data_IF_805990321386
#
_entry.id   IF_805990321386
#
_cell.length_a   1.000
_cell.length_b   1.000
_cell.length_c   1.000
_cell.angle_alpha   90.00
_cell.angle_beta   90.00
_cell.angle_gamma   90.00
#
_symmetry.space_group_name_H-M   'P 1'
#
loop_
_entity.id
_entity.type
_entity.pdbx_description
1 polymer ?
#
# COMPACT_ATOMS: atom_id res chain seq x y z
N UNK A 1 -51.00 21.75 5.03
CA UNK A 1 -50.15 21.66 5.87
C UNK A 1 -49.05 20.38 6.31
N UNK A 2 -47.79 20.57 6.33
CA UNK A 2 -46.60 19.68 5.93
C UNK A 2 -46.61 19.07 4.47
N UNK A 3 -45.98 19.95 3.77
CA UNK A 3 -44.48 19.59 3.14
C UNK A 3 -43.15 18.87 4.32
N UNK A 4 -42.45 17.74 4.02
CA UNK A 4 -40.89 17.33 4.08
C UNK A 4 -41.32 16.24 5.03
N UNK A 5 -40.39 15.06 4.67
CA UNK A 5 -39.58 14.20 4.46
C UNK A 5 -39.77 12.67 4.29
N UNK A 6 -38.92 13.06 3.00
CA UNK A 6 -38.31 11.59 2.81
C UNK A 6 -37.28 11.43 1.97
N UNK A 7 -36.50 12.56 2.00
CA UNK A 7 -35.13 12.69 1.23
C UNK A 7 -33.67 12.32 2.07
N UNK A 8 -34.03 12.36 3.34
CA UNK A 8 -32.46 12.30 4.18
C UNK A 8 -32.85 10.79 4.42
N UNK A 9 -33.72 10.00 4.77
CA UNK A 9 -33.65 8.57 5.12
C UNK A 9 -33.20 7.81 3.73
N UNK A 10 -33.96 8.11 2.72
CA UNK A 10 -33.01 7.72 1.48
C UNK A 10 -31.15 7.76 1.16
N UNK A 11 -31.04 8.69 1.56
CA UNK A 11 -29.39 9.24 1.44
C UNK A 11 -28.76 8.88 2.74
N UNK A 12 -28.98 8.25 3.81
CA UNK A 12 -28.65 7.79 4.66
C UNK A 12 -28.57 6.37 4.41
N UNK A 13 -29.33 5.76 3.51
CA UNK A 13 -29.43 3.83 3.40
C UNK A 13 -28.46 3.87 2.45
N UNK A 14 -28.53 4.91 1.47
CA UNK A 14 -27.54 4.71 -0.21
C UNK A 14 -26.11 4.97 0.40
N UNK A 15 -25.77 6.05 1.46
CA UNK A 15 -24.30 5.90 1.90
C UNK A 15 -24.09 5.06 2.80
N UNK A 16 -24.86 4.30 4.16
CA UNK A 16 -24.40 2.89 4.84
C UNK A 16 -24.23 1.82 4.13
N UNK A 17 -24.96 1.93 3.13
CA UNK A 17 -24.60 0.36 2.27
C UNK A 17 -23.69 0.86 1.38
N UNK A 18 -23.49 2.14 0.90
CA UNK A 18 -21.87 2.12 0.12
C UNK A 18 -20.70 1.97 1.51
N UNK A 19 -21.02 2.44 2.52
CA UNK A 19 -19.98 2.23 3.88
C UNK A 19 -20.07 0.98 3.90
N UNK A 20 -20.63 -0.20 3.88
CA UNK A 20 -20.86 -1.60 4.64
C UNK A 20 -19.88 -2.08 3.18
N UNK A 21 -20.47 -2.33 1.98
CA UNK A 21 -19.78 -2.74 0.56
C UNK A 21 -18.67 -2.20 0.81
N UNK A 22 -18.23 -1.34 1.15
CA UNK A 22 -16.48 -0.57 1.03
C UNK A 22 -15.60 -1.44 2.63
N UNK A 23 -16.10 -1.53 3.33
CA UNK A 23 -16.14 -2.72 4.15
C UNK A 23 -15.58 -3.81 3.93
N UNK A 24 -16.74 -4.54 3.45
CA UNK A 24 -16.67 -5.70 3.00
C UNK A 24 -15.34 -5.86 1.77
N UNK A 25 -15.22 -5.00 0.45
CA UNK A 25 -14.21 -4.92 0.35
C UNK A 25 -12.66 -4.77 1.00
N UNK A 26 -12.64 -3.73 1.83
CA UNK A 26 -11.57 -3.92 2.32
C UNK A 26 -10.79 -5.13 2.68
N UNK A 27 -12.14 -6.15 3.97
CA UNK A 27 -11.65 -7.29 4.37
C UNK A 27 -11.22 -8.31 3.46
N UNK A 28 -12.14 -8.26 2.76
CA UNK A 28 -12.00 -9.64 1.23
C UNK A 28 -10.26 -8.89 1.06
N UNK A 29 -9.95 -7.98 0.43
CA UNK A 29 -8.62 -7.47 0.03
C UNK A 29 -7.66 -7.57 0.74
N UNK A 30 -7.43 -7.34 2.41
CA UNK A 30 -6.69 -8.02 3.40
C UNK A 30 -6.53 -9.25 3.67
N UNK A 31 -7.47 -10.16 3.48
CA UNK A 31 -8.00 -11.32 3.59
C UNK A 31 -6.79 -12.06 2.44
N UNK A 32 -7.00 -11.66 0.97
CA UNK A 32 -6.66 -12.07 0.35
C UNK A 32 -5.11 -11.66 0.58
N UNK A 33 -4.54 -11.20 0.58
CA UNK A 33 -2.94 -10.40 0.45
C UNK A 33 -2.71 -10.92 1.81
N UNK A 34 -2.82 -10.95 2.98
CA UNK A 34 -2.82 -11.70 4.28
C UNK A 34 -2.55 -13.10 3.86
N UNK A 35 -3.45 -14.09 3.40
CA UNK A 35 -3.16 -15.10 3.19
C UNK A 35 -3.04 -15.76 1.86
N UNK A 36 -3.37 -15.53 0.78
CA UNK A 36 -2.41 -16.20 -0.28
C UNK A 36 -1.50 -15.90 -0.82
N UNK A 37 -1.11 -14.39 -0.73
CA UNK A 37 0.53 -13.49 -1.10
C UNK A 37 1.32 -14.30 -0.19
N UNK A 38 1.46 -14.47 1.06
CA UNK A 38 2.54 -15.27 1.85
C UNK A 38 2.66 -17.01 1.54
N UNK A 39 1.88 -17.33 1.07
CA UNK A 39 1.43 -18.88 0.64
C UNK A 39 1.86 -18.85 -0.60
N UNK A 40 1.87 -17.68 -1.37
CA UNK A 40 2.22 -17.93 -2.76
C UNK A 40 3.78 -17.70 -2.85
N UNK A 41 4.20 -16.52 -2.14
CA UNK A 41 5.93 -16.96 -2.33
C UNK A 41 6.69 -17.90 -1.76
N UNK A 42 6.15 -18.61 -0.98
CA UNK A 42 6.51 -19.34 0.13
C UNK A 42 6.73 -20.74 -0.64
N UNK A 43 5.62 -21.37 -1.89
CA UNK A 43 5.47 -22.46 -2.59
C UNK A 43 6.95 -22.15 -3.39
N UNK A 44 7.43 -20.63 -3.60
CA UNK A 44 8.36 -20.60 -4.66
C UNK A 44 9.51 -19.88 -4.08
N UNK A 45 9.94 -20.56 -2.61
CA UNK A 45 11.06 -20.07 -2.24
C UNK A 45 12.77 -20.06 -2.89
N UNK A 46 12.35 -20.91 -3.72
CA UNK A 46 13.93 -21.46 -4.63
C UNK A 46 14.35 -20.59 -5.47
N UNK A 47 12.98 -19.77 -6.08
CA UNK A 47 13.34 -18.71 -6.94
C UNK A 47 13.44 -17.32 -6.42
N UNK A 48 14.59 -16.92 -7.40
CA UNK A 48 15.56 -15.28 -6.66
C UNK A 48 13.88 -14.47 -6.41
N UNK A 49 14.98 -13.96 -5.31
CA UNK A 49 13.46 -12.78 -4.43
C UNK A 49 12.97 -11.74 -5.82
N UNK A 50 14.76 -11.33 -6.48
CA UNK A 50 13.93 -10.08 -7.69
C UNK A 50 13.29 -10.83 -8.82
N UNK A 51 13.30 -11.84 -9.32
CA UNK A 51 12.80 -12.59 -9.92
C UNK A 51 11.13 -12.93 -9.85
N UNK A 52 10.80 -12.89 -8.48
CA UNK A 52 9.48 -13.51 -7.50
C UNK A 52 8.69 -11.86 -8.26
N UNK A 53 9.45 -10.53 -7.82
CA UNK A 53 8.76 -9.33 -8.14
C UNK A 53 8.72 -8.98 -9.35
N UNK A 54 9.74 -9.49 -10.26
CA UNK A 54 9.44 -9.10 -11.70
C UNK A 54 8.40 -9.81 -12.40
N UNK A 55 8.08 -11.32 -11.66
CA UNK A 55 6.49 -12.08 -11.76
C UNK A 55 5.19 -11.03 -11.74
N UNK A 56 5.42 -10.18 -10.61
CA UNK A 56 4.52 -9.74 -9.95
C UNK A 56 4.28 -8.47 -10.94
N UNK A 57 4.99 -7.83 -11.36
CA UNK A 57 5.34 -6.92 -12.27
C UNK A 57 4.54 -6.82 -13.75
N UNK A 58 5.16 -8.43 -14.42
CA UNK A 58 4.57 -8.90 -15.63
C UNK A 58 3.30 -8.97 -15.52
N UNK A 59 3.05 -9.74 -14.80
CA UNK A 59 1.63 -10.60 -14.85
C UNK A 59 0.24 -9.88 -14.11
N UNK A 60 0.79 -8.37 -13.16
CA UNK A 60 0.17 -7.32 -12.79
C UNK A 60 -0.29 -6.45 -14.03
N UNK A 61 0.65 -5.60 -14.45
CA UNK A 61 0.17 -4.31 -15.08
C UNK A 61 -0.60 -4.91 -16.29
N UNK A 62 -0.51 -6.19 -17.10
CA UNK A 62 -1.18 -6.21 -17.82
C UNK A 62 -2.70 -6.48 -17.38
N UNK A 63 -2.92 -6.64 -16.17
CA UNK A 63 -4.53 -6.91 -16.07
C UNK A 63 -4.93 -5.14 -14.99
N UNK A 64 -4.18 -4.16 -14.68
CA UNK A 64 -4.05 -3.20 -14.00
C UNK A 64 -4.27 -1.90 -15.66
N UNK A 65 -4.13 -2.53 -16.63
CA UNK A 65 -3.88 -1.67 -17.74
C UNK A 65 -5.10 -2.25 -18.80
N UNK A 66 -5.77 -3.67 -18.80
CA UNK A 66 -6.71 -3.68 -18.92
C UNK A 66 -8.15 -3.41 -18.11
N UNK A 67 -8.10 -3.39 -17.18
CA UNK A 67 -8.84 -2.43 -16.24
C UNK A 67 -9.14 -0.99 -16.51
N UNK A 68 -7.82 -0.44 -16.67
CA UNK A 68 -7.85 1.14 -17.38
C UNK A 68 -8.40 1.29 -18.65
N UNK A 69 -8.44 0.42 -19.61
CA UNK A 69 -9.24 -0.15 -20.65
C UNK A 69 -10.38 -0.05 -20.69
N UNK A 70 -11.15 -1.15 -20.00
CA UNK A 70 -12.53 -0.96 -19.44
C UNK A 70 -13.48 -0.31 -19.38
N UNK A 71 -12.57 0.99 -18.41
CA UNK A 71 -13.04 2.32 -17.50
C UNK A 71 -12.86 3.22 -18.46
N UNK A 72 -12.20 3.31 -19.57
CA UNK A 72 -11.54 4.09 -20.68
C UNK A 72 -10.55 5.16 -20.31
N UNK A 73 -10.25 4.83 -18.83
CA UNK A 73 -9.11 5.46 -18.15
C UNK A 73 -7.62 5.55 -18.36
N UNK A 74 -7.40 5.49 -19.61
CA UNK A 74 -5.67 4.81 -20.47
C UNK A 74 -5.00 6.55 -20.65
N UNK A 75 -5.69 7.31 -21.40
CA UNK A 75 -5.44 8.68 -21.33
C UNK A 75 -5.20 9.51 -20.29
N UNK A 76 -6.35 9.55 -19.19
CA UNK A 76 -6.25 10.20 -18.39
C UNK A 76 -5.39 10.06 -17.18
N UNK A 77 -4.92 8.27 -17.57
CA UNK A 77 -3.85 7.85 -16.16
C UNK A 77 -2.77 8.43 -16.83
N UNK A 78 -1.83 8.60 -17.91
CA UNK A 78 -0.94 8.97 -18.52
C UNK A 78 -0.24 10.37 -18.10
N UNK A 79 -1.67 11.18 -18.44
CA UNK A 79 -2.20 12.56 -18.65
C UNK A 79 -1.46 13.05 -16.89
N UNK A 80 -1.18 12.92 -15.91
CA UNK A 80 -0.40 12.94 -14.83
C UNK A 80 0.56 12.92 -14.95
N UNK A 81 1.62 12.33 -15.73
CA UNK A 81 3.28 12.87 -16.41
C UNK A 81 3.14 14.18 -16.85
N UNK A 82 2.43 14.45 -16.84
CA UNK A 82 2.30 16.06 -17.61
C UNK A 82 3.28 17.15 -16.00
N UNK A 83 2.51 16.95 -15.57
CA UNK A 83 3.11 17.45 -14.21
C UNK A 83 4.43 16.71 -13.53
N UNK A 84 5.06 18.12 -13.82
CA UNK A 84 6.71 17.55 -13.14
C UNK A 84 6.58 17.34 -11.83
N UNK A 85 6.01 17.97 -10.98
CA UNK A 85 5.85 17.57 -9.38
C UNK A 85 5.36 16.26 -9.07
N UNK A 86 3.89 16.13 -9.92
CA UNK A 86 3.51 14.73 -10.21
C UNK A 86 4.30 13.19 -10.39
N UNK A 87 4.97 13.60 -11.58
CA UNK A 87 5.76 12.77 -12.20
C UNK A 87 6.85 12.34 -11.32
N UNK A 88 7.47 13.25 -10.32
CA UNK A 88 8.90 13.16 -9.34
C UNK A 88 8.15 12.24 -8.13
N UNK A 89 7.02 12.79 -7.91
CA UNK A 89 6.40 12.08 -7.08
C UNK A 89 5.84 10.53 -7.07
N UNK A 90 5.63 10.08 -8.26
CA UNK A 90 5.36 9.16 -8.94
C UNK A 90 6.91 8.21 -9.12
N UNK A 91 7.95 8.72 -9.53
CA UNK A 91 9.22 8.05 -9.43
C UNK A 91 9.46 7.65 -8.15
N UNK A 92 9.49 8.67 -7.42
CA UNK A 92 9.96 8.10 -6.08
C UNK A 92 8.45 7.14 -5.11
N UNK A 93 7.00 7.21 -5.45
CA UNK A 93 6.72 6.58 -5.26
C UNK A 93 7.01 4.91 -5.18
N UNK A 94 7.16 5.03 -6.86
CA UNK A 94 7.17 3.79 -7.47
C UNK A 94 8.91 3.05 -7.04
N UNK A 95 10.12 4.00 -6.92
CA UNK A 95 11.18 3.21 -5.94
C UNK A 95 10.36 2.76 -4.69
N UNK A 96 9.92 3.27 -3.97
CA UNK A 96 9.17 3.19 -2.21
C UNK A 96 8.77 1.98 -2.22
N UNK A 97 7.34 1.42 -3.28
CA UNK A 97 6.91 0.57 -3.15
C UNK A 97 7.48 -0.77 -4.00
N UNK A 98 8.23 -0.49 -4.96
CA UNK A 98 9.19 -1.60 -5.11
C UNK A 98 10.38 -2.19 -4.06
N UNK A 99 11.18 -1.37 -2.89
CA UNK A 99 11.98 -1.89 -2.16
C UNK A 99 10.81 -2.37 -0.67
N UNK A 100 9.63 -1.83 -1.16
CA UNK A 100 8.53 -2.39 0.12
C UNK A 100 8.09 -4.30 -0.43
N UNK A 101 7.78 -4.25 -1.61
CA UNK A 101 8.14 -5.18 -1.98
C UNK A 101 9.35 -6.58 -2.22
N UNK A 102 9.88 -6.20 -2.39
CA UNK A 102 11.06 -6.92 -2.09
C UNK A 102 11.47 -7.47 -0.99
N UNK A 103 11.38 -6.54 -0.03
CA UNK A 103 11.57 -6.84 1.38
C UNK A 103 10.36 -7.51 2.02
N UNK A 104 9.01 -7.59 1.77
CA UNK A 104 8.02 -8.35 1.73
C UNK A 104 8.79 -9.72 1.14
N UNK A 105 8.81 -9.83 0.04
CA UNK A 105 9.38 -10.95 -0.50
C UNK A 105 10.35 -11.80 0.63
N UNK A 106 11.30 -11.01 0.93
CA UNK A 106 12.64 -11.73 1.34
C UNK A 106 11.85 -12.22 3.12
N UNK A 107 11.22 -11.10 3.15
CA UNK A 107 10.44 -11.91 4.77
C UNK A 107 9.92 -13.27 4.87
N UNK A 108 9.22 -13.25 3.46
CA UNK A 108 8.57 -14.50 3.41
C UNK A 108 9.22 -15.93 3.08
N UNK A 109 10.28 -15.37 2.25
CA UNK A 109 10.96 -16.66 1.61
C UNK A 109 12.00 -17.26 2.63
N UNK A 110 12.21 -15.79 3.52
CA UNK A 110 13.53 -16.81 4.81
C UNK A 110 12.88 -16.58 5.84
N UNK A 111 11.77 -17.05 6.32
CA UNK A 111 10.73 -17.69 7.58
C UNK A 111 10.98 -15.78 8.41
N UNK A 112 11.16 -14.84 8.33
CA UNK A 112 10.92 -13.57 9.01
C UNK A 112 9.60 -12.94 9.12
N UNK A 113 8.56 -13.82 8.54
CA UNK A 113 7.13 -13.41 8.87
C UNK A 113 6.96 -12.54 9.87
N UNK A 114 7.44 -12.77 10.94
CA UNK A 114 7.48 -12.07 12.43
C UNK A 114 7.94 -10.55 12.84
N UNK A 115 9.04 -10.62 11.60
CA UNK A 115 9.52 -9.29 11.31
C UNK A 115 8.49 -8.55 10.62
N UNK A 116 7.71 -9.19 9.73
CA UNK A 116 7.05 -8.20 8.85
C UNK A 116 5.87 -7.95 9.59
N UNK A 117 5.50 -8.69 10.57
CA UNK A 117 3.80 -8.99 11.21
C UNK A 117 4.21 -7.25 12.13
N UNK A 118 5.43 -7.48 12.64
CA UNK A 118 6.21 -6.44 13.08
C UNK A 118 5.79 -5.10 12.89
N UNK A 119 6.58 -5.12 11.76
CA UNK A 119 6.53 -3.97 11.03
C UNK A 119 5.37 -3.66 10.65
N UNK A 120 4.28 -4.40 10.11
CA UNK A 120 2.75 -4.04 10.12
C UNK A 120 2.13 -2.93 11.52
N UNK A 121 2.77 -3.60 12.59
CA UNK A 121 2.20 -3.19 14.18
C UNK A 121 2.87 -1.63 13.93
N UNK A 122 4.31 -1.20 13.76
CA UNK A 122 5.05 -0.22 13.52
C UNK A 122 4.17 0.38 12.55
N UNK A 123 3.63 0.56 11.87
CA UNK A 123 3.05 1.50 10.44
C UNK A 123 2.40 2.40 10.36
N UNK A 124 0.92 2.12 11.21
CA UNK A 124 0.02 3.00 11.76
C UNK A 124 1.25 4.54 12.28
N UNK A 125 1.96 4.09 13.31
CA UNK A 125 2.55 5.16 14.19
C UNK A 125 3.72 5.85 12.85
N UNK A 126 3.94 5.21 12.16
CA UNK A 126 4.97 5.86 10.99
C UNK A 126 4.24 6.74 10.33
N UNK A 127 3.12 6.19 9.73
CA UNK A 127 2.10 7.03 8.57
C UNK A 127 1.38 8.22 9.63
N UNK A 128 0.84 7.86 10.96
CA UNK A 128 0.67 9.25 11.66
C UNK A 128 1.89 10.40 11.88
N UNK A 129 3.01 9.68 12.18
CA UNK A 129 3.92 10.38 12.38
C UNK A 129 4.03 11.27 11.32
N UNK A 130 4.19 10.86 10.21
CA UNK A 130 4.77 11.54 9.02
C UNK A 130 3.20 12.31 8.08
N UNK A 131 1.76 11.94 8.80
CA UNK A 131 0.49 13.15 8.28
C UNK A 131 0.56 13.81 9.30
N UNK A 132 1.47 13.53 10.48
CA UNK A 132 1.28 15.33 11.75
C UNK A 132 2.58 15.98 10.70
N UNK A 133 3.99 15.43 10.87
CA UNK A 133 4.84 16.22 10.28
C UNK A 133 4.76 16.95 8.98
N UNK A 134 4.11 16.39 7.46
CA UNK A 134 4.36 16.65 6.25
C UNK A 134 2.71 17.16 5.85
N UNK A 135 1.68 16.78 6.22
CA UNK A 135 0.39 17.45 5.75
C UNK A 135 -0.21 18.10 7.38
N UNK A 136 0.14 18.41 8.37
CA UNK A 136 -0.33 19.07 9.16
C UNK A 136 -1.29 18.50 10.11
N UNK A 137 -1.65 17.73 10.23
CA UNK A 137 -2.63 16.41 10.71
C UNK A 137 -2.66 16.48 12.33
N UNK A 138 -3.57 16.91 12.53
CA UNK A 138 -3.85 16.68 13.99
C UNK A 138 -4.67 16.03 14.23
N UNK A 139 -3.97 15.15 15.63
CA UNK A 139 -4.44 14.05 16.35
C UNK A 139 -5.80 14.83 16.95
N UNK A 140 -6.88 13.54 17.39
CA UNK A 140 -7.74 13.88 18.53
C UNK A 140 -7.28 13.66 19.89
N UNK A 141 -7.88 14.05 20.79
CA UNK A 141 -7.16 13.59 22.15
C UNK A 141 -7.39 12.34 22.15
N UNK A 142 -8.64 11.04 21.59
CA UNK A 142 -8.47 9.82 21.79
C UNK A 142 -7.44 8.87 20.89
N UNK A 143 -6.78 9.96 19.64
CA UNK A 143 -5.87 9.41 18.71
C UNK A 143 -5.05 9.57 19.25
N UNK A 144 -4.64 10.30 19.93
CA UNK A 144 -2.78 10.22 20.82
C UNK A 144 -2.83 9.37 21.77
N UNK A 145 -4.26 8.98 22.44
CA UNK A 145 -4.01 7.87 23.28
C UNK A 145 -3.88 6.30 22.63
N UNK A 146 -4.32 6.91 21.91
CA UNK A 146 -4.52 5.27 21.15
C UNK A 146 -2.98 4.83 20.28
N UNK A 147 -2.30 6.09 19.64
CA UNK A 147 -1.06 6.05 18.84
C UNK A 147 0.32 5.87 20.34
N UNK A 148 -0.27 6.51 22.18
CA UNK A 148 0.65 6.17 22.75
C UNK A 148 0.07 4.69 23.01
N UNK A 149 -0.71 4.18 23.28
CA UNK A 149 -1.12 2.70 23.60
C UNK A 149 0.18 1.51 22.81
N UNK A 150 -0.39 2.47 21.30
CA UNK A 150 0.47 1.47 20.08
C UNK A 150 1.38 1.22 20.26
N UNK A 151 2.74 2.73 20.40
CA UNK A 151 3.37 2.72 20.91
C UNK A 151 4.22 1.59 22.11
N UNK A 152 3.64 1.83 23.07
CA UNK A 152 4.09 0.93 24.17
C UNK A 152 4.05 -0.49 23.85
N UNK A 153 2.81 -1.15 23.15
CA UNK A 153 3.04 -2.13 22.53
C UNK A 153 4.02 -2.99 21.55
N UNK A 154 4.14 -1.38 20.45
CA UNK A 154 5.50 -1.77 19.44
C UNK A 154 7.28 -1.69 20.00
N UNK A 155 7.28 -1.13 21.64
CA UNK A 155 8.32 -1.23 21.84
C UNK A 155 8.50 -2.52 22.81
N UNK A 156 7.38 -2.99 23.59
CA UNK A 156 7.63 -4.37 23.95
C UNK A 156 7.69 -5.30 22.92
N UNK A 157 7.18 -5.46 21.82
CA UNK A 157 7.16 -6.51 21.08
C UNK A 157 8.50 -6.07 20.00
N UNK A 158 9.33 -5.18 20.30
CA UNK A 158 10.69 -4.59 19.74
C UNK A 158 11.68 -5.75 20.29
N UNK A 159 11.60 -5.34 21.69
CA UNK A 159 12.39 -5.73 22.90
C UNK A 159 12.43 -7.35 23.06
N UNK A 160 11.09 -7.89 23.06
CA UNK A 160 11.06 -8.99 22.61
C UNK A 160 12.02 -9.61 21.86
N UNK A 161 11.86 -9.31 21.07
CA UNK A 161 12.28 -9.98 19.41
C UNK A 161 14.06 -10.42 19.29
N UNK A 162 14.86 -9.19 20.11
CA UNK A 162 16.26 -9.99 20.78
C UNK A 162 17.15 -9.78 19.48
N UNK A 163 16.72 -9.30 18.26
CA UNK A 163 17.19 -9.08 17.03
C UNK A 163 17.08 -7.92 16.36
N UNK A 164 18.32 -7.44 15.35
CA UNK A 164 18.09 -6.25 14.92
C UNK A 164 16.91 -6.14 13.54
N UNK A 165 16.00 -5.68 13.48
CA UNK A 165 15.07 -5.83 13.03
C UNK A 165 14.50 -4.73 12.01
N UNK A 166 15.76 -5.12 10.99
CA UNK A 166 15.80 -4.44 9.35
C UNK A 166 14.18 -4.48 8.80
N UNK A 167 13.75 -5.47 9.16
CA UNK A 167 12.63 -5.59 8.07
C UNK A 167 11.63 -4.78 8.88
N UNK A 168 11.03 -5.18 10.01
CA UNK A 168 10.54 -4.41 10.74
C UNK A 168 10.32 -3.03 10.86
N UNK A 169 11.75 -2.01 10.08
CA UNK A 169 11.83 -1.06 9.93
C UNK A 169 11.67 -0.25 9.04
N UNK A 170 11.77 -1.07 7.89
CA UNK A 170 11.94 -0.87 6.11
C UNK A 170 10.55 -1.11 5.74
N UNK A 171 10.09 -1.82 6.20
CA UNK A 171 8.62 -1.89 5.81
C UNK A 171 7.58 -1.06 5.89
N UNK A 172 7.66 -0.26 7.22
CA UNK A 172 6.81 0.39 7.80
C UNK A 172 7.24 2.10 7.38
N UNK A 173 8.87 2.34 7.28
CA UNK A 173 9.11 3.80 6.46
C UNK A 173 8.65 3.53 4.75
N UNK A 174 9.14 2.46 4.41
CA UNK A 174 8.89 2.46 2.73
C UNK A 174 7.29 2.38 2.44
N UNK A 175 6.74 2.04 2.94
CA UNK A 175 5.04 2.14 3.15
C UNK A 175 4.26 3.33 3.10
N UNK A 176 4.77 3.89 4.51
CA UNK A 176 4.28 5.44 5.04
C UNK A 176 4.48 6.25 4.18
N UNK A 177 6.00 6.63 3.45
CA UNK A 177 6.60 7.18 2.84
C UNK A 177 5.69 6.98 1.43
N UNK A 178 5.40 6.08 0.76
CA UNK A 178 4.47 5.73 -0.37
C UNK A 178 3.74 6.52 0.14
N UNK A 179 2.86 6.16 0.84
CA UNK A 179 1.37 6.17 1.37
C UNK A 179 1.44 8.40 1.79
N UNK A 180 2.33 8.66 1.67
CA UNK A 180 2.53 10.19 1.93
C UNK A 180 2.58 10.39 0.35
N UNK A 181 3.33 10.09 -0.13
CA UNK A 181 3.35 10.81 -1.72
C UNK A 181 2.37 10.61 -2.39
N UNK A 182 1.62 9.24 -2.52
CA UNK A 182 0.19 8.98 -2.89
C UNK A 182 -1.01 9.66 -2.50
N UNK A 183 -0.71 10.52 -1.17
CA UNK A 183 -1.80 11.20 -0.73
C UNK A 183 -1.44 12.54 -1.12
N UNK A 184 -0.05 12.80 -1.23
CA UNK A 184 0.36 14.42 -1.99
C UNK A 184 -0.31 14.15 -3.05
N UNK A 185 0.38 13.46 -3.94
CA UNK A 185 0.02 13.59 -5.70
C UNK A 185 -1.44 13.78 -5.83
N UNK A 186 -2.32 13.04 -5.00
CA UNK A 186 -3.67 12.43 -5.09
C UNK A 186 -4.39 11.80 -6.79
N UNK A 187 -3.31 11.30 -6.93
CA UNK A 187 -3.71 10.26 -8.35
C UNK A 187 -4.62 8.95 -7.36
N UNK A 188 -5.94 8.95 -8.61
CA UNK A 188 -6.28 7.42 -8.43
C UNK A 188 -5.36 6.16 -8.45
N UNK A 189 -5.71 5.25 -6.98
CA UNK A 189 -5.07 4.05 -6.97
C UNK A 189 -4.67 3.00 -7.89
N UNK A 190 -5.52 3.00 -8.95
CA UNK A 190 -5.75 2.12 -9.84
C UNK A 190 -4.33 2.85 -10.54
N UNK A 191 -4.45 4.10 -11.44
CA UNK A 191 -4.11 4.68 -12.48
C UNK A 191 -2.72 4.86 -11.87
N UNK A 192 -2.39 5.35 -10.72
CA UNK A 192 -1.43 5.23 -10.19
C UNK A 192 0.05 4.28 -9.66
N UNK A 193 -0.95 3.09 -9.17
CA UNK A 193 -0.03 1.65 -9.48
C UNK A 193 0.26 1.90 -10.98
N UNK A 194 -0.83 1.24 -11.65
CA UNK A 194 -0.38 1.27 -13.33
C UNK A 194 0.98 1.80 -14.00
N UNK A 195 1.19 3.23 -13.40
CA UNK A 195 2.31 4.06 -13.90
C UNK A 195 3.46 3.38 -12.88
N UNK A 196 3.56 3.06 -11.64
CA UNK A 196 4.49 2.73 -10.97
C UNK A 196 5.05 1.38 -11.32
N UNK A 197 4.24 0.63 -11.60
CA UNK A 197 4.75 -0.89 -12.09
C UNK A 197 4.96 -0.48 -13.86
N UNK A 198 4.38 0.51 -14.61
CA UNK A 198 5.14 0.96 -16.16
C UNK A 198 6.36 1.42 -15.62
N UNK A 199 6.74 2.45 -14.83
CA UNK A 199 8.44 2.86 -14.73
C UNK A 199 8.92 1.45 -13.94
N UNK A 200 8.80 0.47 -13.28
CA UNK A 200 9.21 -0.58 -12.89
C UNK A 200 9.65 -1.65 -14.16
N UNK A 201 8.95 -1.49 -15.13
CA UNK A 201 8.92 -2.39 -16.35
C UNK A 201 10.34 -2.47 -16.99
N UNK A 202 10.73 -1.59 -17.52
CA UNK A 202 12.17 -1.72 -18.18
C UNK A 202 12.92 -2.58 -17.27
N UNK A 203 13.66 -2.24 -16.25
CA UNK A 203 13.85 -2.44 -14.63
C UNK A 203 14.06 -3.83 -14.92
N UNK A 204 12.92 -4.41 -14.69
CA UNK A 204 12.40 -5.29 -14.40
C UNK A 204 12.62 -6.72 -16.03
N UNK A 205 12.59 -5.85 -17.19
CA UNK A 205 13.07 -6.14 -18.87
C UNK A 205 14.08 -6.66 -18.57
N UNK A 206 15.15 -5.72 -17.86
CA UNK A 206 16.64 -5.35 -18.43
C UNK A 206 17.04 -6.83 -17.36
N UNK A 207 16.70 -6.89 -15.64
CA UNK A 207 16.76 -7.86 -14.86
C UNK A 207 16.57 -9.21 -15.61
N UNK A 208 15.45 -9.32 -15.56
CA UNK A 208 15.02 -10.76 -16.40
C UNK A 208 15.97 -10.91 -17.50
N UNK A 209 16.40 -10.42 -18.67
CA UNK A 209 16.83 -10.71 -19.25
C UNK A 209 18.74 -10.97 -18.87
N UNK A 210 19.22 -10.92 -17.69
CA UNK A 210 20.13 -11.33 -17.07
C UNK A 210 20.11 -12.42 -16.31
N UNK A 211 19.25 -12.54 -15.02
CA UNK A 211 19.07 -13.62 -14.46
C UNK A 211 18.59 -15.13 -15.56
#
# INVERSE_FOLDING_TARGET
>A
MDLFVPTLVSFDLITQSKSVAGVLFAIGSYLWWAFVTPIYFKLFKEVPVVELVIWRVISGLPLLLGLLFFRHKIKECFSALRDKKTFLLLVASAIFISVNWIVFVISVVTDRLIDSSLGYYINPLVTVALGFLFLGERLRKLQVAAVGIAFVGVVYLTFSQGSLPWISITLPCTFAMYGLMRKIMGVGSIEGLTIEMTFALPICIVLQGWL
#
